data_IF_025387254012
#
_entry.id   IF_025387254012
#
_cell.length_a   1.000
_cell.length_b   1.000
_cell.length_c   1.000
_cell.angle_alpha   90.00
_cell.angle_beta   90.00
_cell.angle_gamma   90.00
#
_symmetry.space_group_name_H-M   'P 1'
#
loop_
_entity.id
_entity.type
_entity.pdbx_description
1 polymer ?
#
# COMPACT_ATOMS: atom_id res chain seq x y z
N UNK A 1 13.61 -36.43 -29.25
CA UNK A 1 14.10 -37.48 -28.64
C UNK A 1 15.14 -37.36 -27.10
N UNK A 2 15.15 -37.24 -26.28
CA UNK A 2 15.22 -37.66 -25.30
C UNK A 2 15.21 -36.61 -23.63
N UNK A 3 14.36 -36.48 -23.22
CA UNK A 3 13.50 -36.33 -21.95
C UNK A 3 14.88 -37.09 -21.10
N UNK A 4 14.94 -35.89 -20.12
CA UNK A 4 15.84 -36.65 -18.63
C UNK A 4 15.46 -35.66 -17.47
N UNK A 5 14.50 -35.94 -16.73
CA UNK A 5 14.49 -36.95 -16.06
C UNK A 5 14.66 -37.10 -14.64
N UNK A 6 13.95 -36.44 -13.40
CA UNK A 6 14.09 -35.75 -12.46
C UNK A 6 13.99 -37.23 -11.32
N UNK A 7 14.33 -37.62 -11.25
CA UNK A 7 14.89 -39.05 -9.91
C UNK A 7 16.06 -38.83 -9.22
N UNK A 8 16.51 -38.33 -8.02
CA UNK A 8 16.51 -39.53 -6.72
C UNK A 8 17.16 -38.26 -5.90
N UNK A 9 16.90 -37.83 -5.25
CA UNK A 9 17.03 -36.91 -4.10
C UNK A 9 17.01 -37.77 -2.59
N UNK A 10 18.51 -38.31 -2.11
CA UNK A 10 18.61 -38.63 -1.34
C UNK A 10 20.55 -38.80 -2.00
N UNK A 11 21.54 -38.33 -1.01
CA UNK A 11 22.82 -37.73 -1.10
C UNK A 11 23.38 -36.70 -2.12
N UNK A 12 22.89 -35.02 -1.85
CA UNK A 12 24.36 -34.60 -2.28
C UNK A 12 25.03 -33.69 -1.88
N UNK A 13 25.99 -34.13 -0.81
CA UNK A 13 26.90 -33.26 -0.22
C UNK A 13 27.43 -31.90 -0.27
N UNK A 14 26.23 -31.19 -0.24
CA UNK A 14 25.90 -29.58 -0.18
C UNK A 14 25.81 -29.77 1.34
N UNK A 15 26.31 -29.20 2.23
CA UNK A 15 25.23 -28.85 3.44
C UNK A 15 24.48 -27.63 3.21
N UNK A 16 22.85 -28.60 3.59
CA UNK A 16 21.79 -27.27 3.58
C UNK A 16 22.03 -25.67 4.52
N UNK A 17 23.24 -26.05 5.80
CA UNK A 17 23.90 -25.19 6.78
C UNK A 17 24.18 -23.80 6.01
N UNK A 18 24.49 -24.09 4.61
CA UNK A 18 24.91 -22.58 3.99
C UNK A 18 24.07 -21.85 3.24
N UNK A 19 22.77 -22.15 3.19
CA UNK A 19 21.67 -20.87 2.31
C UNK A 19 21.21 -20.42 3.90
N UNK A 20 21.02 -18.95 4.25
CA UNK A 20 20.40 -18.25 5.25
C UNK A 20 18.72 -18.67 4.81
N UNK A 21 17.95 -19.34 5.56
CA UNK A 21 16.94 -19.98 5.51
C UNK A 21 15.93 -18.51 4.76
N UNK A 22 15.85 -18.65 3.22
CA UNK A 22 15.01 -17.47 2.20
C UNK A 22 13.72 -17.55 2.91
N UNK A 23 13.11 -18.78 2.98
CA UNK A 23 11.67 -18.51 3.29
C UNK A 23 11.40 -20.05 4.45
N UNK A 24 10.47 -19.39 4.69
CA UNK A 24 9.62 -20.51 5.85
C UNK A 24 8.99 -19.80 7.40
N UNK A 25 8.03 -20.28 8.31
CA UNK A 25 7.45 -19.97 9.01
C UNK A 25 7.94 -20.14 10.54
N UNK A 26 7.79 -19.14 11.41
CA UNK A 26 7.96 -19.73 12.56
C UNK A 26 6.84 -20.65 13.46
N UNK A 27 7.55 -21.41 14.24
CA UNK A 27 6.72 -22.33 15.18
C UNK A 27 5.66 -21.69 15.56
N UNK A 28 4.31 -22.12 15.40
CA UNK A 28 2.86 -21.85 16.08
C UNK A 28 2.24 -20.95 14.67
N UNK A 29 2.65 -20.83 13.78
CA UNK A 29 2.08 -19.97 12.36
C UNK A 29 1.05 -21.14 12.44
N UNK A 30 -0.13 -20.39 12.26
CA UNK A 30 -1.64 -21.28 11.66
C UNK A 30 -1.52 -21.29 10.28
N UNK A 31 -1.78 -22.56 9.96
CA UNK A 31 -2.05 -22.85 8.61
C UNK A 31 -3.54 -23.30 8.08
N UNK A 32 -3.95 -22.48 7.25
CA UNK A 32 -5.43 -23.01 6.79
C UNK A 32 -5.74 -24.07 6.73
N UNK A 33 -7.04 -25.34 6.42
CA UNK A 33 -6.49 -26.31 5.95
C UNK A 33 -8.12 -26.42 5.65
N UNK A 34 -8.78 -27.35 5.14
CA UNK A 34 -10.23 -27.75 4.69
C UNK A 34 -11.08 -27.40 6.40
N UNK A 35 -10.36 -28.23 7.15
CA UNK A 35 -10.95 -28.59 8.82
C UNK A 35 -10.63 -27.58 9.42
N UNK A 36 -9.96 -26.65 9.31
CA UNK A 36 -9.51 -25.77 10.46
C UNK A 36 -8.59 -24.97 9.77
N UNK A 37 -7.80 -24.59 11.23
CA UNK A 37 -6.51 -24.58 11.03
C UNK A 37 -5.21 -25.10 11.86
N UNK A 38 -4.26 -25.38 11.03
CA UNK A 38 -3.35 -26.21 11.75
C UNK A 38 -1.53 -25.54 12.12
N UNK A 39 -1.34 -25.59 13.11
CA UNK A 39 0.12 -25.60 13.52
C UNK A 39 1.39 -25.87 12.26
N UNK A 40 1.86 -25.14 11.28
CA UNK A 40 2.92 -25.25 10.82
C UNK A 40 3.83 -26.70 11.02
N UNK A 41 3.97 -26.50 12.52
CA UNK A 41 5.17 -27.76 12.77
C UNK A 41 4.63 -28.53 12.74
N UNK A 42 3.46 -28.71 13.00
CA UNK A 42 2.68 -30.27 12.71
C UNK A 42 2.32 -30.74 11.10
N UNK A 43 2.71 -29.96 10.08
CA UNK A 43 2.27 -30.94 9.26
C UNK A 43 3.85 -31.34 8.51
N UNK A 44 3.13 -32.91 7.81
CA UNK A 44 3.81 -33.70 7.45
C UNK A 44 3.54 -33.53 6.10
N UNK A 45 4.27 -34.09 5.30
CA UNK A 45 4.30 -34.57 3.30
C UNK A 45 2.80 -35.29 3.41
N UNK A 46 2.38 -35.12 2.54
CA UNK A 46 0.88 -35.67 2.12
C UNK A 46 -0.86 -35.03 2.97
N UNK A 47 -0.09 -34.38 3.96
CA UNK A 47 -1.16 -33.18 4.34
C UNK A 47 -1.88 -32.22 3.68
N UNK A 48 -2.93 -32.09 3.62
CA UNK A 48 -4.03 -31.44 3.40
C UNK A 48 -4.17 -30.01 3.76
N UNK A 49 -3.89 -28.91 3.06
CA UNK A 49 -4.04 -27.42 3.45
C UNK A 49 -4.76 -26.25 2.30
N UNK A 50 -4.90 -25.18 2.46
CA UNK A 50 -5.36 -24.54 1.45
C UNK A 50 -4.18 -23.89 1.04
N UNK A 51 -4.35 -23.31 -0.59
CA UNK A 51 -3.32 -22.55 -1.16
C UNK A 51 -3.96 -21.44 -1.37
N UNK A 52 -2.79 -20.11 -1.61
CA UNK A 52 -3.22 -18.99 -1.83
C UNK A 52 -4.96 -18.42 -2.40
N UNK A 53 -5.24 -19.52 -2.89
CA UNK A 53 -6.80 -19.16 -3.53
C UNK A 53 -7.72 -20.08 -2.67
N UNK A 54 -7.44 -20.09 -1.37
CA UNK A 54 -8.57 -21.03 -0.52
C UNK A 54 -8.93 -22.52 -1.49
N UNK A 55 -8.13 -22.92 -2.65
CA UNK A 55 -8.25 -24.19 -3.12
C UNK A 55 -7.10 -25.42 -2.24
N UNK A 56 -7.86 -26.21 -1.74
CA UNK A 56 -7.22 -27.39 -1.08
C UNK A 56 -6.09 -28.48 -2.04
N UNK A 57 -4.54 -28.32 -1.33
CA UNK A 57 -3.84 -28.51 -2.14
C UNK A 57 -3.11 -29.87 -0.85
N UNK A 58 -1.79 -30.63 -1.63
CA UNK A 58 -0.94 -31.69 -0.68
C UNK A 58 0.13 -30.85 -0.65
N UNK A 59 0.88 -30.89 1.06
CA UNK A 59 2.18 -30.78 0.95
C UNK A 59 2.68 -31.75 0.65
N UNK A 60 3.67 -31.26 -0.47
CA UNK A 60 4.89 -32.10 -1.15
C UNK A 60 6.02 -32.29 0.02
N UNK A 61 6.41 -31.22 0.37
CA UNK A 61 7.88 -31.06 1.36
C UNK A 61 7.40 -30.34 2.05
N UNK A 62 8.51 -30.45 3.56
CA UNK A 62 8.47 -30.19 4.23
C UNK A 62 9.81 -29.79 5.43
N UNK A 63 10.53 -28.57 5.36
CA UNK A 63 11.94 -28.34 6.05
C UNK A 63 11.82 -28.14 7.41
N UNK A 64 12.63 -28.33 8.10
CA UNK A 64 12.69 -27.48 9.53
C UNK A 64 14.38 -26.55 9.67
N UNK A 65 14.19 -25.47 9.94
CA UNK A 65 15.66 -24.38 9.95
C UNK A 65 15.66 -23.90 11.45
N UNK A 66 16.76 -24.81 12.38
CA UNK A 66 17.19 -23.75 13.53
C UNK A 66 17.70 -22.93 13.48
N UNK A 67 17.29 -21.62 13.95
CA UNK A 67 18.27 -20.47 14.22
C UNK A 67 18.54 -19.96 15.48
N UNK A 68 20.38 -20.43 15.29
CA UNK A 68 20.66 -20.37 17.23
C UNK A 68 21.16 -18.52 17.27
N UNK A 69 21.20 -18.18 18.52
CA UNK A 69 21.58 -16.95 19.03
C UNK A 69 23.11 -16.65 17.98
N UNK A 70 23.85 -17.57 18.14
CA UNK A 70 25.26 -17.49 17.02
C UNK A 70 24.97 -17.48 15.78
N UNK A 71 24.30 -18.15 14.98
CA UNK A 71 23.56 -17.41 13.78
C UNK A 71 22.65 -16.44 13.32
N UNK A 72 22.15 -15.83 14.49
CA UNK A 72 21.71 -14.50 14.61
C UNK A 72 22.72 -13.38 14.65
N UNK A 73 23.78 -13.29 15.32
CA UNK A 73 24.89 -12.62 15.40
C UNK A 73 25.76 -12.87 14.50
N UNK A 74 26.04 -13.52 13.87
CA UNK A 74 27.11 -13.93 12.50
C UNK A 74 26.23 -13.00 11.42
N UNK A 75 25.17 -13.38 11.44
CA UNK A 75 24.06 -12.99 10.08
C UNK A 75 23.02 -12.18 10.51
N UNK A 76 23.10 -11.11 11.08
CA UNK A 76 21.89 -10.00 11.22
C UNK A 76 20.58 -9.91 10.45
N UNK A 77 21.16 -9.67 8.94
CA UNK A 77 20.27 -9.91 7.86
C UNK A 77 19.31 -11.22 7.70
N UNK A 78 19.78 -12.03 8.29
CA UNK A 78 18.96 -13.36 8.59
C UNK A 78 17.94 -13.63 9.70
N UNK A 79 17.83 -12.41 10.19
CA UNK A 79 17.02 -12.21 11.54
C UNK A 79 15.37 -12.06 10.78
N UNK A 80 14.72 -13.16 11.12
CA UNK A 80 13.41 -13.29 10.66
C UNK A 80 12.58 -12.15 10.99
N UNK A 81 11.48 -12.03 10.18
CA UNK A 81 10.84 -10.86 10.09
C UNK A 81 9.59 -10.79 10.86
N UNK A 82 8.57 -10.29 11.53
CA UNK A 82 7.64 -9.97 12.32
C UNK A 82 7.08 -9.10 11.36
N UNK A 83 5.49 -9.56 11.45
CA UNK A 83 4.55 -8.79 10.73
C UNK A 83 3.43 -8.90 11.54
N UNK A 84 3.19 -7.90 12.32
CA UNK A 84 2.34 -7.73 13.36
C UNK A 84 0.61 -7.82 13.06
N UNK A 85 -0.14 -8.33 13.48
CA UNK A 85 -1.61 -8.16 13.44
C UNK A 85 -1.84 -7.00 12.47
N UNK A 86 -2.43 -7.18 11.39
CA UNK A 86 -3.33 -5.91 10.67
C UNK A 86 -2.28 -5.26 9.79
N UNK A 87 -1.08 -5.47 10.28
CA UNK A 87 -0.25 -4.82 9.36
C UNK A 87 0.21 -3.82 7.72
N UNK A 88 -0.76 -4.98 7.39
CA UNK A 88 -1.33 -5.29 5.82
C UNK A 88 -2.53 -4.82 4.86
N UNK A 89 -3.30 -4.17 5.98
CA UNK A 89 -4.52 -3.87 5.88
C UNK A 89 -5.29 -5.08 6.18
N UNK A 90 -6.83 -4.68 5.76
CA UNK A 90 -8.11 -5.29 6.32
C UNK A 90 -8.06 -6.58 7.36
N UNK A 91 -7.53 -6.25 8.64
CA UNK A 91 -6.90 -6.95 9.55
C UNK A 91 -6.30 -8.30 8.90
N UNK A 92 -4.96 -8.10 8.13
CA UNK A 92 -3.98 -9.31 7.74
C UNK A 92 -2.67 -8.50 7.91
N UNK A 93 -1.86 -9.21 8.81
CA UNK A 93 -2.45 -11.18 8.92
C UNK A 93 -3.74 -11.06 10.30
N UNK A 94 -4.06 -12.19 10.86
CA UNK A 94 -4.77 -11.95 11.38
C UNK A 94 -4.39 -11.56 12.85
N UNK A 95 -3.20 -12.13 13.49
CA UNK A 95 -2.43 -12.49 14.84
C UNK A 95 -1.08 -11.79 13.57
N UNK A 96 0.03 -11.80 15.00
CA UNK A 96 1.64 -11.50 14.56
C UNK A 96 2.30 -12.73 13.78
N UNK A 97 2.35 -12.40 12.60
CA UNK A 97 3.28 -13.63 11.64
C UNK A 97 4.37 -13.64 11.57
N UNK A 98 5.81 -14.34 12.25
CA UNK A 98 6.87 -14.39 12.05
C UNK A 98 7.37 -15.22 10.70
N UNK A 99 8.20 -14.77 9.76
CA UNK A 99 8.63 -15.57 8.63
C UNK A 99 9.77 -15.36 8.17
N UNK A 100 10.63 -15.66 7.36
CA UNK A 100 11.90 -15.76 7.27
C UNK A 100 11.79 -14.75 6.29
N UNK A 101 13.47 -14.08 6.01
CA UNK A 101 13.22 -12.90 5.46
C UNK A 101 12.87 -12.36 3.48
N UNK A 102 13.02 -14.04 2.73
CA UNK A 102 12.58 -13.69 1.18
C UNK A 102 10.97 -14.33 1.36
N UNK A 103 10.38 -14.63 2.69
CA UNK A 103 9.27 -15.15 2.59
C UNK A 103 8.12 -14.17 1.52
N UNK A 104 8.03 -15.16 0.27
CA UNK A 104 6.61 -13.97 -0.49
C UNK A 104 5.42 -13.81 0.61
N UNK A 105 4.78 -12.72 0.48
CA UNK A 105 3.57 -12.23 0.97
C UNK A 105 3.11 -11.45 0.33
N UNK A 106 1.53 -12.07 0.29
CA UNK A 106 0.47 -11.29 -0.79
C UNK A 106 0.07 -9.78 -0.53
N UNK A 107 0.49 -8.90 -1.12
CA UNK A 107 0.26 -7.47 -0.74
C UNK A 107 -1.13 -6.73 -1.68
N UNK A 108 -2.18 -6.12 -1.15
CA UNK A 108 -2.85 -5.20 -1.49
C UNK A 108 -1.80 -3.49 -2.18
N UNK A 109 -1.29 -3.72 -2.77
CA UNK A 109 -1.01 -2.25 -3.35
C UNK A 109 -1.96 -1.22 -3.29
N UNK A 110 -1.54 -0.08 -3.12
CA UNK A 110 -2.11 0.94 -3.23
C UNK A 110 -3.02 1.00 -4.38
N UNK A 111 -2.66 0.84 -5.16
CA UNK A 111 -3.30 0.67 -6.40
C UNK A 111 -4.61 -0.16 -6.86
N UNK A 112 -4.95 -0.97 -5.82
CA UNK A 112 -5.66 -2.14 -5.81
C UNK A 112 -5.45 -3.48 -6.23
N UNK A 113 -3.83 -3.25 -6.94
CA UNK A 113 -3.20 -4.43 -7.80
C UNK A 113 -2.73 -5.34 -6.29
N UNK A 114 -3.26 -6.60 -6.15
CA UNK A 114 -3.01 -7.75 -5.47
C UNK A 114 -1.19 -8.27 -5.97
N UNK A 115 -0.13 -8.01 -5.30
CA UNK A 115 0.90 -8.38 -5.68
C UNK A 115 1.70 -9.13 -4.42
N UNK A 116 2.84 -9.90 -4.83
CA UNK A 116 3.60 -10.66 -4.18
C UNK A 116 4.61 -9.83 -4.15
N UNK A 117 5.47 -9.79 -2.76
CA UNK A 117 6.56 -9.04 -2.22
C UNK A 117 7.19 -9.92 -1.08
N UNK A 118 8.92 -9.99 -0.66
CA UNK A 118 9.41 -10.65 0.28
C UNK A 118 9.07 -9.75 1.14
N UNK A 119 9.09 -10.42 2.16
CA UNK A 119 8.56 -9.70 3.60
C UNK A 119 9.61 -8.60 4.36
N UNK A 120 10.93 -8.71 3.45
CA UNK A 120 11.90 -7.91 3.89
C UNK A 120 11.68 -6.51 3.13
N UNK A 121 10.84 -6.66 1.70
CA UNK A 121 11.15 -5.57 1.34
C UNK A 121 10.01 -4.55 1.97
N UNK A 122 9.49 -4.70 3.03
CA UNK A 122 7.94 -4.69 3.50
C UNK A 122 8.67 -3.88 4.54
N UNK A 123 9.50 -4.10 5.22
CA UNK A 123 10.06 -3.86 6.39
C UNK A 123 9.25 -2.33 6.70
N UNK A 124 8.96 -1.79 7.59
CA UNK A 124 8.63 0.02 8.47
C UNK A 124 9.60 -0.12 9.52
N UNK A 125 10.02 -0.78 10.60
CA UNK A 125 10.20 -1.06 11.67
C UNK A 125 9.61 -0.55 12.73
N UNK A 126 8.17 -0.81 12.26
CA UNK A 126 6.95 -0.74 13.34
C UNK A 126 6.40 -1.60 13.57
N UNK A 127 5.50 -1.79 12.48
CA UNK A 127 4.12 -2.96 12.56
C UNK A 127 5.09 -4.23 11.94
N UNK A 128 5.75 -3.62 10.43
CA UNK A 128 7.15 -5.28 9.49
C UNK A 128 8.04 -4.80 10.11
N UNK A 129 9.24 -5.55 11.13
CA UNK A 129 10.20 -5.43 11.76
C UNK A 129 10.98 -7.00 11.92
N UNK A 130 12.46 -6.53 11.67
CA UNK A 130 13.12 -7.53 11.98
C UNK A 130 13.01 -8.11 13.43
N UNK A 131 12.76 -9.42 13.57
CA UNK A 131 12.59 -9.79 14.80
C UNK A 131 13.68 -10.29 16.06
N UNK A 132 14.07 -9.33 17.02
CA UNK A 132 14.91 -9.31 18.07
C UNK A 132 14.38 -9.87 18.91
N UNK A 133 13.28 -10.18 19.10
CA UNK A 133 12.69 -11.31 20.77
C UNK A 133 12.96 -12.31 20.89
N UNK A 134 13.65 -13.68 20.23
CA UNK A 134 14.41 -14.69 20.35
C UNK A 134 15.57 -15.14 20.03
N UNK A 135 16.19 -15.51 21.08
CA UNK A 135 17.49 -15.90 20.90
C UNK A 135 17.53 -17.94 20.31
N UNK A 136 16.35 -18.13 20.15
CA UNK A 136 16.58 -19.32 19.10
C UNK A 136 15.15 -19.67 18.73
N UNK A 137 15.59 -19.70 17.58
CA UNK A 137 13.94 -19.72 16.55
C UNK A 137 14.01 -20.77 15.47
N UNK A 138 12.93 -21.48 15.53
CA UNK A 138 12.82 -22.35 14.45
C UNK A 138 11.86 -21.92 13.45
N UNK A 139 12.23 -22.23 12.29
CA UNK A 139 11.42 -21.69 10.85
C UNK A 139 11.12 -22.98 9.83
N UNK A 140 9.77 -23.49 9.99
CA UNK A 140 9.70 -24.47 8.80
C UNK A 140 9.17 -23.94 7.24
N UNK A 141 9.52 -24.62 6.50
CA UNK A 141 9.58 -24.45 5.24
C UNK A 141 8.25 -25.51 4.80
N UNK A 142 7.30 -25.16 3.26
CA UNK A 142 6.29 -25.79 3.31
C UNK A 142 6.40 -25.54 1.90
N UNK A 143 6.11 -26.55 1.04
CA UNK A 143 6.07 -26.69 -0.24
C UNK A 143 5.10 -27.90 -0.58
N UNK A 144 3.95 -26.94 -1.18
CA UNK A 144 2.46 -27.68 -1.73
C UNK A 144 2.88 -28.20 -3.59
N UNK A 145 1.87 -29.42 -4.01
CA UNK A 145 2.14 -29.59 -5.29
C UNK A 145 1.29 -28.49 -5.89
N UNK A 146 2.38 -28.49 -7.06
CA UNK A 146 1.65 -27.16 -8.06
C UNK A 146 2.29 -26.05 -8.00
N UNK A 147 3.36 -25.86 -7.25
CA UNK A 147 4.11 -24.54 -7.21
C UNK A 147 3.24 -23.23 -6.78
N UNK A 148 2.56 -23.50 -5.64
CA UNK A 148 1.52 -22.68 -4.53
C UNK A 148 2.10 -22.08 -3.13
N UNK A 149 1.37 -20.69 -2.78
CA UNK A 149 1.58 -20.68 -1.53
C UNK A 149 0.51 -21.14 -0.78
N UNK A 150 0.60 -21.07 0.30
CA UNK A 150 -0.43 -21.25 1.25
C UNK A 150 -1.11 -20.02 1.98
N UNK A 151 -2.20 -20.33 2.72
CA UNK A 151 -2.63 -19.26 3.67
C UNK A 151 -2.55 -19.45 5.25
N UNK A 152 -1.38 -18.55 5.15
CA UNK A 152 -1.19 -18.34 6.76
C UNK A 152 -1.29 -17.17 7.87
N UNK A 153 -1.87 -17.26 8.72
CA UNK A 153 -2.68 -16.14 9.43
C UNK A 153 -3.93 -15.52 9.03
N UNK A 154 -4.42 -16.66 8.07
CA UNK A 154 -5.30 -15.68 7.10
C UNK A 154 -4.69 -14.64 5.76
N UNK A 155 -3.37 -14.77 5.94
CA UNK A 155 -2.35 -14.21 4.77
C UNK A 155 -2.36 -15.30 3.53
N UNK A 156 -2.44 -15.23 2.32
CA UNK A 156 -1.48 -15.59 1.65
C UNK A 156 0.00 -15.68 1.37
N UNK A 157 0.48 -16.79 1.59
CA UNK A 157 1.89 -16.22 1.88
C UNK A 157 3.19 -17.85 1.31
N UNK A 158 4.11 -17.91 1.20
CA UNK A 158 5.29 -19.00 1.21
C UNK A 158 5.63 -19.08 -0.37
N UNK A 159 6.08 -20.72 -0.33
CA UNK A 159 6.48 -20.27 -1.92
C UNK A 159 5.90 -20.27 -3.10
N UNK A 160 6.46 -20.15 -4.26
CA UNK A 160 5.73 -19.95 -5.57
C UNK A 160 4.34 -18.90 -5.84
N UNK A 161 4.30 -17.75 -4.65
CA UNK A 161 3.08 -17.24 -5.18
C UNK A 161 2.78 -16.67 -6.50
N UNK A 162 1.85 -16.52 -7.05
CA UNK A 162 2.02 -15.57 -8.27
C UNK A 162 1.91 -14.08 -8.61
N UNK A 163 2.06 -12.94 -9.65
CA UNK A 163 1.99 -11.94 -9.70
C UNK A 163 3.07 -11.00 -8.33
N UNK A 164 4.23 -11.47 -9.19
CA UNK A 164 5.72 -11.00 -8.53
C UNK A 164 5.47 -9.29 -8.97
N UNK A 165 5.78 -8.43 -7.66
CA UNK A 165 5.60 -7.39 -7.98
C UNK A 165 6.93 -6.57 -9.21
N UNK A 166 6.28 -5.91 -10.25
CA UNK A 166 7.31 -5.11 -10.94
C UNK A 166 8.50 -4.17 -10.29
N UNK A 167 9.85 -3.95 -10.75
CA UNK A 167 10.08 -3.20 -10.21
C UNK A 167 9.99 -1.65 -9.94
N UNK A 168 8.99 -1.02 -10.17
CA UNK A 168 8.38 0.07 -10.54
C UNK A 168 7.19 0.05 -8.86
N UNK A 169 6.37 -1.14 -8.70
CA UNK A 169 6.01 -1.56 -7.25
C UNK A 169 6.57 -1.35 -6.72
N UNK A 170 7.67 -2.31 -6.62
CA UNK A 170 8.83 -2.71 -5.72
C UNK A 170 8.91 -1.16 -4.95
N UNK A 171 9.67 -0.37 -6.04
CA UNK A 171 10.04 1.11 -5.82
C UNK A 171 8.60 1.66 -4.87
N UNK A 172 7.76 2.09 -5.48
CA UNK A 172 6.48 2.45 -4.67
C UNK A 172 6.06 2.12 -3.45
N UNK A 173 5.87 0.48 -2.66
CA UNK A 173 6.08 0.02 -1.87
C UNK A 173 6.65 0.16 -0.55
N UNK A 174 8.23 0.12 -1.01
CA UNK A 174 9.34 0.87 -0.22
C UNK A 174 9.06 2.37 -0.07
N UNK A 175 8.66 2.79 -0.96
CA UNK A 175 8.48 4.68 -0.58
C UNK A 175 7.30 4.58 0.40
N UNK A 176 6.14 4.06 0.04
CA UNK A 176 5.31 4.41 0.70
C UNK A 176 5.64 3.39 2.32
N UNK A 177 6.17 2.74 2.51
CA UNK A 177 6.94 2.22 3.89
C UNK A 177 7.28 3.05 4.74
N UNK A 178 8.58 3.48 3.92
CA UNK A 178 9.16 4.53 4.80
C UNK A 178 8.43 5.69 5.16
N UNK A 179 7.46 6.49 4.52
CA UNK A 179 6.47 7.47 4.89
C UNK A 179 5.67 7.19 5.96
N UNK A 180 5.69 5.85 6.44
CA UNK A 180 4.54 4.95 7.40
C UNK A 180 5.82 5.18 8.86
N UNK A 181 7.16 4.55 8.35
CA UNK A 181 8.52 4.96 9.33
C UNK A 181 8.49 5.98 9.72
N UNK A 182 8.42 7.41 9.58
CA UNK A 182 8.37 8.38 10.00
C UNK A 182 7.49 8.49 11.22
N UNK A 183 6.37 8.14 11.82
CA UNK A 183 5.43 8.18 12.47
C UNK A 183 5.03 7.09 13.38
N UNK A 184 6.17 6.48 14.20
CA UNK A 184 6.72 5.60 15.52
C UNK A 184 5.02 4.76 15.08
N UNK A 185 4.86 3.90 14.63
CA UNK A 185 4.77 2.89 14.41
C UNK A 185 2.77 2.39 14.91
N UNK A 186 2.50 3.53 15.91
CA UNK A 186 1.05 2.85 16.35
C UNK A 186 -0.15 2.52 14.91
N UNK A 187 -1.05 1.30 15.68
CA UNK A 187 -1.94 1.34 14.49
C UNK A 187 -2.37 2.70 13.75
N UNK A 188 -3.22 2.90 12.57
CA UNK A 188 -3.58 4.13 12.02
C UNK A 188 -5.45 3.70 13.34
N UNK A 189 -5.79 5.24 13.09
CA UNK A 189 -6.89 4.89 13.80
C UNK A 189 -8.03 5.98 12.60
N UNK A 190 -9.07 6.28 12.52
CA UNK A 190 -10.27 6.83 11.38
C UNK A 190 -9.31 7.71 10.67
N UNK A 191 -9.84 7.45 9.46
CA UNK A 191 -8.75 8.71 8.77
C UNK A 191 -9.96 9.52 8.02
N UNK A 192 -9.93 10.91 8.71
CA UNK A 192 -10.74 11.78 8.02
C UNK A 192 -10.22 13.06 7.44
N UNK A 193 -10.67 13.64 6.55
CA UNK A 193 -9.93 14.28 5.22
C UNK A 193 -11.51 14.63 4.33
N UNK A 194 -10.65 15.59 3.72
CA UNK A 194 -11.32 15.97 2.37
C UNK A 194 -10.74 16.04 1.41
N UNK A 195 -10.48 16.09 -0.35
CA UNK A 195 -9.85 16.46 -1.03
C UNK A 195 -10.71 17.76 -1.65
N UNK A 196 -10.35 18.71 -1.23
CA UNK A 196 -10.97 19.82 -1.24
C UNK A 196 -11.02 21.01 -3.20
N UNK A 197 -9.86 19.73 -3.89
CA UNK A 197 -9.52 19.80 -5.41
C UNK A 197 -8.70 19.11 -6.34
N UNK A 198 -9.50 18.50 -7.15
CA UNK A 198 -8.89 17.81 -7.63
C UNK A 198 -8.71 17.77 -9.52
N UNK A 199 -7.75 18.15 -9.85
CA UNK A 199 -7.13 18.64 -11.10
C UNK A 199 -6.27 18.29 -11.81
N UNK A 200 -6.03 18.19 -12.98
CA UNK A 200 -5.07 17.30 -13.48
C UNK A 200 -3.22 17.93 -13.76
N UNK A 201 -3.51 19.04 -12.80
CA UNK A 201 -1.83 19.57 -12.44
C UNK A 201 -1.93 19.94 -10.79
N UNK A 202 -3.17 19.95 -10.25
CA UNK A 202 -3.13 20.23 -8.63
C UNK A 202 -4.17 19.39 -8.25
N UNK A 203 -3.67 18.97 -6.74
CA UNK A 203 -4.64 18.16 -5.96
C UNK A 203 -4.45 18.43 -4.80
N UNK A 204 -5.27 19.05 -3.84
CA UNK A 204 -5.18 20.15 -2.34
C UNK A 204 -6.53 19.51 -1.45
N UNK A 205 -5.91 19.25 -0.12
CA UNK A 205 -7.21 19.24 0.85
C UNK A 205 -6.44 18.99 1.70
N UNK A 206 -6.78 18.30 2.78
CA UNK A 206 -6.53 17.73 3.94
C UNK A 206 -6.89 16.35 4.56
N UNK A 207 -6.13 15.71 5.43
CA UNK A 207 -6.45 14.65 5.65
C UNK A 207 -5.75 14.00 7.47
N UNK A 208 -6.43 13.97 8.51
CA UNK A 208 -5.63 13.82 9.77
C UNK A 208 -5.94 11.83 10.33
N UNK A 209 -5.43 11.56 11.05
CA UNK A 209 -5.57 10.05 11.98
C UNK A 209 -6.43 10.68 13.02
N UNK A 210 -7.63 10.19 12.97
CA UNK A 210 -8.31 11.04 13.99
C UNK A 210 -7.98 10.31 15.62
N UNK A 211 -6.98 9.16 15.60
CA UNK A 211 -6.41 8.44 16.53
C UNK A 211 -5.01 9.35 17.00
N UNK A 212 -4.35 10.34 16.28
CA UNK A 212 -3.35 10.91 16.72
C UNK A 212 -3.36 12.06 15.33
N UNK A 213 -4.15 13.09 15.97
CA UNK A 213 -4.79 14.00 15.23
C UNK A 213 -3.07 15.28 15.18
N UNK A 214 -2.30 15.06 15.99
CA UNK A 214 -0.84 15.88 15.58
C UNK A 214 0.19 14.88 14.65
N UNK A 215 0.00 13.71 14.74
CA UNK A 215 1.14 12.57 13.63
C UNK A 215 0.12 13.19 11.68
N UNK A 216 1.11 13.45 11.22
CA UNK A 216 0.76 13.95 9.62
C UNK A 216 -0.08 12.24 9.10
N UNK A 217 -0.68 12.65 7.95
CA UNK A 217 -1.28 11.68 7.15
C UNK A 217 -0.45 11.63 5.77
N UNK A 218 0.06 10.24 5.61
CA UNK A 218 0.83 9.74 4.03
C UNK A 218 0.09 9.52 3.15
N UNK A 219 0.17 10.17 2.31
CA UNK A 219 -0.75 9.94 1.16
C UNK A 219 -0.12 9.64 0.05
N UNK A 220 -0.88 8.55 -0.66
CA UNK A 220 -0.62 8.06 -2.46
C UNK A 220 -1.81 8.38 -2.84
N UNK A 221 -1.15 8.82 -4.24
CA UNK A 221 -2.21 9.62 -5.13
C UNK A 221 -2.38 8.47 -6.24
N UNK A 222 -3.56 7.88 -6.93
CA UNK A 222 -2.84 6.83 -7.93
C UNK A 222 -4.05 7.39 -8.79
N UNK A 223 -3.65 6.84 -10.30
CA UNK A 223 -4.43 7.35 -11.39
C UNK A 223 -4.63 6.11 -12.60
N UNK A 224 -5.74 5.63 -12.57
CA UNK A 224 -6.41 4.82 -13.02
C UNK A 224 -6.02 2.91 -12.01
N UNK A 225 -5.56 3.46 -10.45
CA UNK A 225 -5.48 2.03 -9.40
C UNK A 225 -3.82 2.08 -9.91
N UNK A 226 -2.92 3.06 -10.43
CA UNK A 226 -1.33 2.88 -10.30
C UNK A 226 -0.97 4.38 -9.57
N UNK A 227 -0.01 3.80 -8.32
CA UNK A 227 0.44 4.70 -7.62
C UNK A 227 1.45 5.77 -8.90
N UNK A 228 0.99 6.57 -8.48
CA UNK A 228 1.30 7.73 -9.40
C UNK A 228 2.20 8.86 -8.63
N UNK A 229 2.02 9.41 -7.14
CA UNK A 229 3.02 9.87 -6.54
C UNK A 229 2.58 9.49 -5.29
N UNK A 230 3.49 9.64 -4.02
CA UNK A 230 3.34 10.24 -2.52
C UNK A 230 3.43 11.42 -2.06
N UNK A 231 2.66 12.02 -0.79
CA UNK A 231 2.68 13.38 -0.07
C UNK A 231 2.38 12.98 1.63
N UNK A 232 3.18 14.13 2.43
CA UNK A 232 3.06 14.39 3.43
C UNK A 232 1.53 15.27 4.07
N UNK A 233 0.77 14.89 4.27
CA UNK A 233 -0.01 16.08 4.62
C UNK A 233 0.39 17.05 6.11
N UNK A 234 1.22 17.70 5.49
CA UNK A 234 2.01 18.58 6.54
C UNK A 234 1.68 20.09 6.22
N UNK A 235 0.79 20.44 5.26
CA UNK A 235 0.60 21.81 4.96
C UNK A 235 0.08 22.36 6.00
N UNK A 236 0.27 23.80 6.62
CA UNK A 236 -0.35 24.24 7.30
C UNK A 236 -1.58 25.51 6.83
N UNK A 237 -2.80 25.18 7.15
CA UNK A 237 -3.96 25.99 6.66
C UNK A 237 -4.35 26.67 7.95
N UNK A 238 -4.79 28.02 7.53
CA UNK A 238 -5.70 28.88 8.25
C UNK A 238 -6.85 28.84 8.91
N UNK A 239 -7.85 28.13 8.13
CA UNK A 239 -9.10 27.41 7.72
C UNK A 239 -8.71 26.24 8.94
N UNK A 240 -8.62 25.68 8.87
CA UNK A 240 -8.11 24.59 9.74
C UNK A 240 -7.68 24.61 10.92
N UNK A 241 -6.76 25.93 10.90
CA UNK A 241 -6.37 26.45 12.67
C UNK A 241 -7.97 26.88 12.72
N UNK A 242 -8.67 27.57 12.26
CA UNK A 242 -9.83 28.44 12.46
C UNK A 242 -11.08 27.09 13.21
N UNK A 243 -10.94 26.17 12.55
CA UNK A 243 -11.84 24.48 12.98
C UNK A 243 -11.70 24.19 14.34
N UNK A 244 -10.45 24.20 14.71
CA UNK A 244 -10.22 23.21 15.52
C UNK A 244 -9.64 22.42 15.46
N UNK A 245 -9.30 21.70 13.61
CA UNK A 245 -8.77 20.63 12.97
C UNK A 245 -7.27 20.72 13.48
N UNK A 246 -6.80 19.56 14.37
CA UNK A 246 -5.27 19.35 14.77
C UNK A 246 -4.93 20.25 15.18
N UNK A 247 -3.54 20.81 14.88
CA UNK A 247 -2.81 22.11 14.77
C UNK A 247 -3.01 22.48 13.45
N UNK A 248 -3.95 22.48 12.60
CA UNK A 248 -4.12 23.13 11.48
C UNK A 248 -3.20 22.93 10.35
N UNK A 249 -1.65 21.75 11.00
CA UNK A 249 -0.81 21.57 9.73
C UNK A 249 -0.83 20.15 9.51
N UNK A 250 -2.24 20.14 9.11
CA UNK A 250 -2.77 18.35 8.64
C UNK A 250 -3.35 19.06 6.61
N UNK A 251 -3.32 20.03 6.02
CA UNK A 251 -3.07 20.18 4.39
C UNK A 251 -2.45 19.30 3.59
N UNK A 252 -2.41 18.90 2.48
CA UNK A 252 -1.58 18.37 1.18
C UNK A 252 -1.46 19.76 -0.24
N UNK A 253 -0.90 19.81 -0.80
CA UNK A 253 -0.56 20.42 -1.85
C UNK A 253 0.01 19.43 -2.64
N UNK A 254 0.03 19.15 -3.59
CA UNK A 254 0.04 18.25 -4.48
C UNK A 254 -0.08 17.98 -5.89
N UNK A 255 0.96 18.52 -6.55
CA UNK A 255 1.42 18.97 -8.31
C UNK A 255 2.30 17.38 -9.19
N UNK A 256 0.89 17.00 -9.73
CA UNK A 256 1.32 15.80 -10.49
C UNK A 256 3.16 16.28 -11.23
N UNK A 257 3.62 15.58 -11.10
CA UNK A 257 5.32 15.83 -12.39
C UNK A 257 5.23 14.56 -12.53
N UNK A 258 4.92 14.08 -13.79
CA UNK A 258 4.33 15.28 -14.99
C UNK A 258 3.32 15.12 -14.63
N UNK A 259 2.80 16.49 -15.50
CA UNK A 259 0.77 16.70 -15.29
C UNK A 259 -0.05 15.02 -15.79
N UNK A 260 -1.21 15.20 -15.16
CA UNK A 260 -1.65 14.05 -15.23
C UNK A 260 -2.40 14.19 -16.89
N UNK A 261 -2.21 12.76 -17.63
CA UNK A 261 -3.02 12.52 -19.14
C UNK A 261 -4.39 13.49 -19.28
N UNK A 262 -3.95 14.58 -20.59
CA UNK A 262 -4.96 15.40 -20.26
C UNK A 262 -5.86 14.43 -21.91
N UNK A 263 -5.52 13.27 -22.36
CA UNK A 263 -6.49 12.89 -23.59
C UNK A 263 -7.34 11.97 -23.39
N UNK A 264 -7.52 11.45 -21.82
CA UNK A 264 -8.62 10.40 -21.51
C UNK A 264 -9.09 10.87 -20.27
N UNK A 265 -9.85 10.74 -19.67
CA UNK A 265 -10.67 10.38 -18.12
C UNK A 265 -9.73 9.61 -17.22
N UNK A 266 -9.40 9.86 -16.32
CA UNK A 266 -8.72 9.31 -15.31
C UNK A 266 -9.56 9.63 -13.80
N UNK A 267 -9.08 8.52 -13.26
CA UNK A 267 -9.77 7.70 -12.32
C UNK A 267 -8.71 8.10 -11.16
N UNK A 268 -9.06 9.04 -10.41
CA UNK A 268 -7.68 9.77 -9.30
C UNK A 268 -7.99 9.47 -7.78
N UNK A 269 -7.38 8.55 -7.40
CA UNK A 269 -7.77 7.88 -5.67
C UNK A 269 -6.82 9.27 -5.07
N UNK A 270 -6.95 9.76 -3.88
CA UNK A 270 -6.39 9.88 -2.81
C UNK A 270 -6.49 9.36 -1.78
N UNK A 271 -5.10 8.72 -1.08
CA UNK A 271 -5.80 7.50 0.05
C UNK A 271 -4.56 7.27 0.88
N UNK A 272 -4.68 6.73 2.68
CA UNK A 272 -3.57 6.48 3.61
C UNK A 272 -2.34 5.83 3.16
N UNK A 273 -1.30 5.99 2.90
CA UNK A 273 -0.14 5.21 2.63
C UNK A 273 -0.17 4.04 3.13
N UNK A 274 -0.64 3.92 4.64
CA UNK A 274 -0.12 2.53 6.11
C UNK A 274 -0.93 1.56 5.75
N UNK A 275 -2.69 2.14 5.49
CA UNK A 275 -3.09 0.46 5.20
C UNK A 275 -4.44 0.93 4.05
N UNK A 276 -4.31 1.85 3.14
CA UNK A 276 -4.66 1.94 1.69
C UNK A 276 -6.51 1.99 2.10
N UNK A 277 -6.72 3.21 3.22
CA UNK A 277 -7.44 3.34 3.36
C UNK A 277 -8.05 5.24 2.01
N UNK A 278 -9.14 4.77 1.45
CA UNK A 278 -9.35 6.19 0.69
C UNK A 278 -9.77 7.40 1.41
N UNK A 279 -9.22 8.13 1.22
CA UNK A 279 -9.56 9.62 1.93
C UNK A 279 -11.03 9.98 1.78
N UNK A 280 -12.23 10.83 2.55
CA UNK A 280 -13.56 11.40 1.69
C UNK A 280 -13.22 11.93 1.22
N UNK A 281 -14.40 12.13 -0.14
CA UNK A 281 -14.24 12.88 -1.28
C UNK A 281 -13.24 11.82 -2.55
N UNK A 282 -12.72 10.97 -2.16
CA UNK A 282 -11.89 9.95 -2.94
C UNK A 282 -12.72 8.46 -3.39
N UNK A 283 -12.22 7.78 -4.58
CA UNK A 283 -11.90 8.51 -5.82
C UNK A 283 -12.67 9.36 -6.12
N UNK A 284 -11.77 10.64 -7.01
CA UNK A 284 -12.61 11.49 -7.90
C UNK A 284 -12.12 11.08 -9.80
N UNK A 285 -13.02 11.27 -10.51
CA UNK A 285 -12.95 11.06 -11.71
C UNK A 285 -12.48 12.50 -12.41
N UNK A 286 -11.64 12.74 -13.10
CA UNK A 286 -10.73 13.46 -14.01
C UNK A 286 -11.50 13.10 -15.82
N UNK A 287 -12.47 14.01 -16.15
CA UNK A 287 -12.40 13.82 -17.23
C UNK A 287 -11.45 14.90 -18.79
N UNK A 288 -11.73 13.61 -19.69
CA UNK A 288 -10.40 14.20 -20.80
C UNK A 288 -10.27 15.68 -21.03
N UNK A 289 -9.66 16.66 -21.40
CA UNK A 289 -9.59 17.81 -21.71
C UNK A 289 -10.26 17.81 -22.82
N UNK A 290 -11.27 18.68 -22.91
CA UNK A 290 -11.66 19.07 -24.00
C UNK A 290 -10.74 19.29 -25.06
N UNK A 291 -10.83 18.58 -26.39
CA UNK A 291 -9.91 18.98 -27.69
C UNK A 291 -9.73 20.35 -28.02
N UNK A 292 -8.84 20.30 -28.91
CA UNK A 292 -8.47 22.26 -28.91
C UNK A 292 -9.53 22.61 -29.62
N UNK A 293 -10.44 22.04 -30.48
CA UNK A 293 -11.53 22.74 -30.71
C UNK A 293 -12.57 23.58 -29.74
N UNK A 294 -12.37 23.44 -28.59
CA UNK A 294 -12.94 23.63 -27.39
C UNK A 294 -12.60 25.31 -26.91
N UNK A 295 -11.38 24.91 -26.93
CA UNK A 295 -10.30 26.45 -26.70
C UNK A 295 -10.51 27.04 -27.87
N UNK A 296 -10.70 26.39 -29.29
CA UNK A 296 -10.80 27.65 -30.28
C UNK A 296 -12.17 28.75 -30.15
N UNK A 297 -13.42 27.59 -29.87
CA UNK A 297 -14.39 28.59 -29.76
C UNK A 297 -14.55 29.85 -28.20
N UNK A 298 -13.81 28.98 -27.19
CA UNK A 298 -13.57 29.73 -26.25
C UNK A 298 -12.54 31.22 -26.33
N UNK A 299 -12.08 31.25 -27.69
CA UNK A 299 -10.57 32.74 -27.72
C UNK A 299 -11.52 33.21 -29.12
N UNK A 300 -12.98 33.13 -29.55
CA UNK A 300 -13.11 34.06 -30.49
C UNK A 300 -13.52 34.97 -29.50
N UNK A 301 -13.38 36.04 -30.45
CA UNK A 301 -14.09 37.71 -29.39
C UNK A 301 -15.42 37.80 -29.40
N UNK A 302 -15.37 38.24 -28.29
CA UNK A 302 -17.23 38.55 -28.22
C UNK A 302 -17.63 39.65 -29.44
N UNK A 303 -18.88 39.68 -30.14
CA UNK A 303 -19.30 40.88 -30.53
C UNK A 303 -19.39 41.55 -30.71
N UNK A 304 -19.09 42.72 -31.59
CA UNK A 304 -19.18 44.72 -30.68
C UNK A 304 -20.61 44.79 -30.38
N UNK A 305 -21.63 44.01 -30.49
CA UNK A 305 -23.16 44.08 -30.17
C UNK A 305 -22.97 43.87 -28.60
N UNK A 306 -22.38 42.60 -27.78
CA UNK A 306 -21.70 42.39 -26.71
C UNK A 306 -21.44 43.81 -25.99
N UNK A 307 -20.29 44.11 -26.57
CA UNK A 307 -19.19 44.85 -25.90
C UNK A 307 -20.46 46.58 -25.51
N UNK A 308 -21.30 46.77 -26.14
CA UNK A 308 -22.13 47.61 -25.99
C UNK A 308 -22.95 47.29 -24.77
N UNK A 309 -23.39 46.21 -24.92
CA UNK A 309 -24.94 46.04 -23.72
C UNK A 309 -24.42 45.91 -22.31
N UNK A 310 -22.65 45.65 -22.50
CA UNK A 310 -22.19 45.21 -20.97
C UNK A 310 -22.15 46.67 -20.40
N UNK A 311 -20.97 47.75 -21.39
CA UNK A 311 -21.07 49.04 -21.00
C UNK A 311 -21.89 49.90 -20.44
N UNK A 312 -23.35 49.89 -20.68
CA UNK A 312 -24.98 50.66 -20.57
C UNK A 312 -25.08 49.86 -19.04
N UNK A 313 -24.98 48.28 -18.82
CA UNK A 313 -25.21 47.90 -17.78
C UNK A 313 -24.50 48.37 -16.98
N UNK A 314 -23.15 48.40 -16.77
CA UNK A 314 -22.33 48.87 -16.08
C UNK A 314 -22.48 50.04 -15.34
N UNK A 315 -22.78 51.44 -16.60
CA UNK A 315 -22.94 52.49 -16.63
C UNK A 315 -24.58 52.68 -15.08
N UNK A 316 -25.59 51.99 -15.64
CA UNK A 316 -26.73 51.50 -14.37
C UNK A 316 -26.11 51.70 -13.33
N UNK A 317 -25.36 50.77 -12.72
CA UNK A 317 -24.97 50.06 -11.64
C UNK A 317 -24.05 50.49 -10.86
N UNK A 318 -23.15 51.75 -11.26
CA UNK A 318 -22.57 52.66 -10.70
C UNK A 318 -23.04 53.94 -10.42
N UNK A 319 -24.12 54.41 -10.99
CA UNK A 319 -25.33 55.49 -10.66
C UNK A 319 -26.00 55.12 -9.21
N UNK A 320 -26.21 53.76 -9.04
CA UNK A 320 -26.59 53.02 -8.15
C UNK A 320 -25.78 52.97 -6.42
N UNK A 321 -24.43 53.13 -6.78
CA UNK A 321 -23.09 53.16 -5.89
C UNK A 321 -23.10 54.66 -5.18
N UNK A 322 -23.50 56.31 -5.71
CA UNK A 322 -23.23 56.91 -5.31
C UNK A 322 -24.54 57.50 -4.25
N UNK A 323 -25.40 57.02 -4.23
CA UNK A 323 -26.04 57.22 -2.95
C UNK A 323 -25.99 57.27 -1.70
N UNK A 324 -25.96 58.10 -1.37
CA UNK A 324 -25.46 58.46 0.92
C UNK A 324 -26.60 57.54 1.18
N UNK A 325 -25.89 56.84 2.15
CA UNK A 325 -27.13 56.29 3.39
C UNK A 325 -28.27 57.27 3.89
N UNK A 326 -29.54 57.10 3.68
CA UNK A 326 -30.68 58.21 4.30
C UNK A 326 -30.51 57.48 5.51
N UNK A 327 -30.03 58.47 6.69
CA UNK A 327 -30.50 58.04 7.88
C UNK A 327 -32.09 57.92 8.64
#
# INVERSE_FOLDING_TARGET
MVQGGWLDAQNNGMRMNEMPAGQGFAAGTMVATASGRRNVELLDIGDEVLDATGTPRRVRWTGRIVLTAAHLTAQPEARPIRVRAGALGEGMPRRDLVVAPLTELAVVLPTRALVTLSARLLMNDHTILRDSGTDRLELFEVELDGDAGLIAEDLPAGFALPNHATPDQRTAAVRARKLVNARGGCLPGPLLGRVDCAERGLLYGWAIDEARPLMRVALEILVNGRVFTGAMASLRRNDLVRAGIADGACGFHIEPNPPLPADRTLLVQVRRADDGLDLPGSPVLLDKAGGPAQLLEALKPASPAQTAAMRDVLRAGLDTLQAPPAG
#
